data_IF_416080956759
#
_entry.id   IF_416080956759
#
_cell.length_a   1.000
_cell.length_b   1.000
_cell.length_c   1.000
_cell.angle_alpha   90.00
_cell.angle_beta   90.00
_cell.angle_gamma   90.00
#
_symmetry.space_group_name_H-M   'P 1'
#
loop_
_entity.id
_entity.type
_entity.pdbx_description
1 polymer ?
#
# COMPACT_ATOMS: atom_id res chain seq x y z
N UNK A 1 4.36 15.74 -9.30
CA UNK A 1 4.00 14.36 -8.42
C UNK A 1 3.16 12.95 -9.48
N UNK A 2 3.78 11.96 -9.29
CA UNK A 2 2.80 11.10 -10.13
C UNK A 2 1.43 10.24 -9.00
N UNK A 3 0.74 10.35 -9.97
CA UNK A 3 -0.67 9.78 -9.50
C UNK A 3 -1.01 8.26 -10.26
N UNK A 4 -1.43 7.08 -8.86
CA UNK A 4 -1.19 5.68 -9.29
C UNK A 4 -2.55 5.27 -8.32
N UNK A 5 -2.88 4.24 -8.70
CA UNK A 5 -4.01 3.57 -7.79
C UNK A 5 -3.50 2.02 -8.03
N UNK A 6 -4.25 1.16 -6.83
CA UNK A 6 -4.34 0.36 -7.01
C UNK A 6 -5.64 -0.59 -8.29
N UNK A 7 -4.60 -2.18 -8.96
CA UNK A 7 -5.13 -2.24 -9.75
C UNK A 7 -6.02 -3.56 -9.78
N UNK A 8 -6.05 -3.95 -8.20
CA UNK A 8 -6.85 -5.37 -7.14
C UNK A 8 -8.48 -5.05 -8.26
N UNK A 9 -9.49 -4.46 -7.64
CA UNK A 9 -10.62 -5.22 -7.86
C UNK A 9 -11.23 -4.73 -9.53
N UNK A 10 -10.04 -4.01 -9.87
CA UNK A 10 -10.13 -4.12 -11.93
C UNK A 10 -9.79 -4.98 -12.75
N UNK A 11 -8.41 -5.92 -12.47
CA UNK A 11 -7.95 -6.91 -12.86
C UNK A 11 -8.77 -8.43 -12.56
N UNK A 12 -9.31 -8.42 -11.11
CA UNK A 12 -10.07 -9.19 -11.22
C UNK A 12 -11.23 -9.47 -12.32
N UNK A 13 -11.82 -8.63 -12.56
CA UNK A 13 -12.70 -8.04 -13.65
C UNK A 13 -12.63 -8.38 -15.01
N UNK A 14 -11.42 -7.40 -15.35
CA UNK A 14 -11.17 -6.99 -16.81
C UNK A 14 -9.92 -7.81 -17.12
N UNK A 15 -9.04 -8.74 -16.49
CA UNK A 15 -7.75 -9.07 -16.46
C UNK A 15 -7.35 -7.67 -16.72
N UNK A 16 -5.05 -8.21 -16.29
CA UNK A 16 -4.06 -6.76 -16.38
C UNK A 16 -4.52 -6.01 -17.17
N UNK A 17 -4.09 -6.72 -18.04
CA UNK A 17 -4.30 -5.51 -19.94
C UNK A 17 -5.67 -5.03 -19.57
N UNK A 18 -7.02 -5.09 -19.50
CA UNK A 18 -7.78 -4.34 -19.44
C UNK A 18 -8.35 -3.61 -18.17
N UNK A 19 -7.38 -3.64 -16.97
CA UNK A 19 -7.29 -2.86 -16.14
C UNK A 19 -6.32 -1.92 -16.35
N UNK A 20 -4.96 -2.20 -17.19
CA UNK A 20 -4.49 -1.28 -17.20
C UNK A 20 -4.84 -0.47 -18.21
N UNK A 21 -5.84 -0.33 -19.59
CA UNK A 21 -6.11 0.23 -20.03
C UNK A 21 -7.04 1.51 -20.20
N UNK A 22 -8.14 1.26 -19.01
CA UNK A 22 -8.95 1.54 -18.22
C UNK A 22 -8.52 2.55 -17.21
N UNK A 23 -7.41 2.04 -16.36
CA UNK A 23 -6.43 3.56 -15.59
C UNK A 23 -5.96 4.59 -16.23
N UNK A 24 -5.48 3.74 -17.61
CA UNK A 24 -5.11 4.77 -18.75
C UNK A 24 -5.76 5.79 -19.42
N UNK A 25 -6.98 5.67 -19.70
CA UNK A 25 -8.27 6.01 -20.14
C UNK A 25 -8.73 6.88 -19.07
N UNK A 26 -8.88 6.51 -18.24
CA UNK A 26 -8.96 7.44 -17.09
C UNK A 26 -7.88 8.79 -16.99
N UNK A 27 -6.64 8.59 -17.09
CA UNK A 27 -5.38 9.33 -16.72
C UNK A 27 -4.42 9.34 -15.75
N UNK A 28 -4.81 7.97 -15.01
CA UNK A 28 -3.58 7.51 -13.92
C UNK A 28 -2.06 7.75 -14.86
N UNK A 29 -1.31 8.07 -13.78
CA UNK A 29 0.44 7.76 -14.92
C UNK A 29 0.91 6.93 -14.47
N UNK A 30 0.39 5.85 -13.52
CA UNK A 30 1.21 4.82 -13.16
C UNK A 30 -0.12 3.91 -12.05
N UNK A 31 0.59 2.83 -11.96
CA UNK A 31 -0.32 1.44 -11.38
C UNK A 31 0.39 1.01 -9.83
N UNK A 32 -0.07 0.65 -8.80
CA UNK A 32 0.16 -0.22 -7.96
C UNK A 32 -0.30 -1.56 -8.38
N UNK A 33 0.29 -2.36 -8.20
CA UNK A 33 0.32 -3.58 -8.64
C UNK A 33 -0.19 -4.56 -7.28
N UNK A 34 -1.48 -5.12 -7.56
CA UNK A 34 -2.02 -6.12 -6.41
C UNK A 34 -1.77 -7.36 -7.09
N UNK A 35 -0.78 -7.81 -5.60
CA UNK A 35 0.09 -8.99 -5.22
C UNK A 35 -0.81 -10.10 -3.77
N UNK A 36 -1.89 -9.35 -3.64
CA UNK A 36 -2.73 -9.64 -2.08
C UNK A 36 -2.92 -11.37 -2.74
N UNK A 37 -3.16 -12.02 -3.38
CA UNK A 37 -3.33 -12.95 -3.83
C UNK A 37 -2.39 -13.96 -4.38
N UNK A 38 -1.27 -13.92 -4.49
CA UNK A 38 -0.05 -14.39 -5.29
C UNK A 38 0.28 -15.75 -4.96
N UNK A 39 0.29 -15.99 -3.36
CA UNK A 39 0.55 -17.53 -2.55
C UNK A 39 -0.66 -18.15 -3.37
N UNK A 40 -1.61 -18.06 -3.77
CA UNK A 40 -3.13 -18.84 -4.09
C UNK A 40 -2.60 -19.94 -5.17
N UNK A 41 -3.22 -20.68 -4.73
CA UNK A 41 -3.15 -22.34 -5.72
C UNK A 41 -3.44 -21.63 -7.39
N UNK A 42 -4.36 -21.40 -7.54
CA UNK A 42 -5.01 -21.04 -8.48
C UNK A 42 -4.43 -19.04 -9.76
N UNK A 43 -3.30 -18.80 -8.26
CA UNK A 43 -3.05 -17.47 -8.91
C UNK A 43 -1.61 -17.57 -10.09
N UNK A 44 -1.61 -17.02 -11.33
CA UNK A 44 -0.89 -16.76 -12.29
C UNK A 44 0.32 -16.48 -11.88
N UNK A 45 0.77 -16.08 -10.58
CA UNK A 45 2.22 -15.55 -10.16
C UNK A 45 2.54 -17.04 -9.31
N UNK A 46 1.97 -18.03 -9.20
CA UNK A 46 2.20 -18.87 -8.41
C UNK A 46 2.72 -20.05 -9.29
N UNK A 47 2.64 -19.92 -10.45
CA UNK A 47 2.92 -21.16 -11.24
C UNK A 47 4.64 -20.61 -12.03
N UNK A 48 5.39 -22.02 -12.37
CA UNK A 48 6.55 -21.51 -12.80
C UNK A 48 6.37 -20.82 -13.92
N UNK A 49 5.49 -20.78 -14.75
CA UNK A 49 5.99 -19.53 -16.00
C UNK A 49 5.58 -18.42 -15.59
N UNK A 50 5.52 -17.97 -14.45
CA UNK A 50 5.02 -16.43 -14.08
C UNK A 50 6.19 -15.34 -14.59
N UNK A 51 7.08 -15.46 -14.71
CA UNK A 51 7.84 -14.28 -15.09
C UNK A 51 7.68 -14.22 -16.44
N UNK A 52 7.40 -15.26 -17.45
CA UNK A 52 6.35 -14.76 -18.49
C UNK A 52 5.68 -13.59 -18.85
N UNK A 53 4.65 -14.24 -17.87
CA UNK A 53 3.63 -13.42 -16.95
C UNK A 53 3.48 -12.55 -16.96
N UNK A 54 4.73 -11.79 -16.04
CA UNK A 54 5.10 -10.42 -15.36
C UNK A 54 5.84 -9.96 -16.67
N UNK A 55 6.24 -10.43 -17.66
CA UNK A 55 7.09 -9.32 -19.02
C UNK A 55 5.44 -8.82 -19.86
N UNK A 56 4.78 -10.05 -20.05
CA UNK A 56 3.60 -9.52 -21.10
C UNK A 56 3.01 -8.26 -20.08
N UNK A 57 2.44 -8.44 -18.96
CA UNK A 57 2.01 -7.51 -18.20
C UNK A 57 2.89 -5.92 -18.22
N UNK A 58 3.79 -6.35 -18.31
CA UNK A 58 4.88 -5.04 -18.32
C UNK A 58 4.95 -4.35 -19.43
N UNK A 59 5.51 -5.40 -20.54
CA UNK A 59 5.09 -4.63 -22.00
C UNK A 59 3.99 -4.22 -22.40
N UNK A 60 3.13 -4.36 -22.02
CA UNK A 60 1.52 -4.36 -22.32
C UNK A 60 1.46 -2.24 -21.93
N UNK A 61 1.54 -2.58 -20.74
CA UNK A 61 1.74 -1.28 -19.80
C UNK A 61 2.47 -0.61 -20.45
N UNK A 62 4.04 -0.80 -20.83
CA UNK A 62 4.62 0.37 -21.35
C UNK A 62 4.33 0.85 -22.46
N UNK A 63 3.92 -0.18 -23.61
CA UNK A 63 3.14 0.17 -25.05
C UNK A 63 1.57 1.26 -25.08
N UNK A 64 1.32 1.25 -23.08
CA UNK A 64 0.29 2.75 -23.09
C UNK A 64 0.98 3.98 -22.81
N UNK A 65 2.59 3.73 -22.29
CA UNK A 65 2.96 4.50 -21.40
C UNK A 65 2.67 4.30 -20.05
N UNK A 66 2.27 3.80 -19.69
CA UNK A 66 2.31 3.50 -18.30
C UNK A 66 3.50 2.65 -17.52
N UNK A 67 3.82 2.78 -16.02
CA UNK A 67 4.59 2.12 -15.38
C UNK A 67 3.56 1.85 -14.19
N UNK A 68 4.51 0.91 -13.52
CA UNK A 68 3.90 0.52 -12.31
C UNK A 68 5.26 0.78 -11.16
N UNK A 69 4.68 2.06 -9.79
CA UNK A 69 5.40 2.83 -8.84
C UNK A 69 5.29 1.84 -7.78
N UNK A 70 4.32 0.95 -7.52
CA UNK A 70 4.88 -0.17 -6.16
C UNK A 70 4.27 -1.24 -6.57
N UNK A 71 4.28 -2.20 -5.72
CA UNK A 71 2.99 -3.39 -5.81
C UNK A 71 2.77 -3.36 -4.04
N UNK A 72 1.79 -4.17 -4.03
CA UNK A 72 1.29 -4.66 -2.63
C UNK A 72 1.20 -6.24 -2.60
N UNK A 73 2.31 -6.63 -1.32
CA UNK A 73 2.99 -8.34 -1.10
C UNK A 73 1.23 -8.81 -0.55
N UNK A 74 1.23 -10.41 -0.53
CA UNK A 74 -0.09 -11.18 0.19
C UNK A 74 0.25 -10.54 1.81
N UNK A 75 -0.81 -10.90 2.43
CA UNK A 75 -1.09 -10.25 3.94
C UNK A 75 -1.82 -11.58 4.92
N UNK A 76 -2.50 -12.10 4.14
CA UNK A 76 -3.52 -13.20 4.96
C UNK A 76 -2.22 -14.26 5.48
N UNK A 77 -1.66 -14.19 6.42
CA UNK A 77 -1.27 -15.15 6.92
C UNK A 77 -1.64 -16.17 8.40
N UNK A 78 -2.02 -17.23 8.56
CA UNK A 78 -2.37 -17.38 9.93
C UNK A 78 -1.55 -18.40 10.86
N UNK A 79 -0.44 -17.25 11.06
CA UNK A 79 0.77 -17.63 11.85
C UNK A 79 0.43 -18.64 13.01
N UNK A 80 -0.58 -18.44 13.56
CA UNK A 80 -1.13 -18.70 14.85
C UNK A 80 -2.17 -20.22 14.47
N UNK A 81 -2.39 -20.67 13.28
CA UNK A 81 -2.91 -21.49 13.11
C UNK A 81 -2.60 -22.94 12.29
N UNK A 82 -1.24 -21.97 11.35
CA UNK A 82 -0.35 -22.95 10.71
C UNK A 82 0.94 -22.27 10.49
N UNK A 83 1.53 -22.84 11.36
CA UNK A 83 3.45 -22.34 11.49
C UNK A 83 3.75 -23.24 9.74
N UNK A 84 3.77 -24.46 9.68
CA UNK A 84 4.11 -24.43 8.06
C UNK A 84 4.10 -23.93 6.88
N UNK A 85 3.16 -22.95 6.93
CA UNK A 85 2.36 -22.08 5.94
C UNK A 85 3.14 -20.57 6.10
N UNK A 86 4.14 -20.28 6.85
CA UNK A 86 5.13 -19.44 6.96
C UNK A 86 5.96 -20.27 5.79
N UNK A 87 6.34 -21.49 5.85
CA UNK A 87 7.93 -21.69 5.33
C UNK A 87 7.29 -22.04 3.79
N UNK A 88 6.21 -22.51 3.60
CA UNK A 88 5.78 -23.05 2.27
C UNK A 88 5.05 -22.12 1.75
N UNK A 89 4.58 -21.06 2.13
CA UNK A 89 3.59 -20.18 1.40
C UNK A 89 4.31 -18.65 1.51
N UNK A 90 4.15 -18.08 2.61
CA UNK A 90 3.96 -16.99 3.39
C UNK A 90 5.20 -16.23 2.60
N UNK A 91 6.45 -17.30 3.29
CA UNK A 91 7.71 -16.23 2.77
C UNK A 91 8.43 -16.32 1.39
N UNK A 92 7.98 -17.49 0.90
CA UNK A 92 7.73 -17.89 -0.44
C UNK A 92 7.35 -16.76 -1.40
N UNK A 93 5.98 -16.36 -1.34
CA UNK A 93 5.50 -15.13 -2.03
C UNK A 93 5.84 -14.24 -0.95
N UNK A 94 6.72 -13.48 -0.45
CA UNK A 94 7.00 -12.10 -0.09
C UNK A 94 8.34 -12.58 -1.12
N UNK A 95 9.09 -13.18 -1.32
CA UNK A 95 10.27 -12.73 -1.84
C UNK A 95 9.42 -13.19 -3.29
N UNK A 96 9.10 -14.29 -3.88
CA UNK A 96 8.08 -13.73 -5.31
C UNK A 96 7.74 -12.01 -5.52
N UNK A 97 6.69 -11.84 -4.58
CA UNK A 97 6.65 -10.50 -5.29
C UNK A 97 7.84 -9.33 -4.79
N UNK A 98 8.72 -9.61 -3.91
CA UNK A 98 9.81 -8.93 -4.69
C UNK A 98 10.47 -8.79 -5.90
N UNK A 99 10.99 -10.23 -6.05
CA UNK A 99 11.37 -10.64 -7.65
C UNK A 99 9.91 -9.67 -8.45
N UNK A 100 8.89 -9.82 -8.92
CA UNK A 100 7.94 -9.59 -9.72
C UNK A 100 7.65 -7.79 -9.40
N UNK A 101 8.18 -7.32 -8.21
CA UNK A 101 8.32 -6.11 -8.25
C UNK A 101 9.60 -5.71 -9.00
N UNK A 102 10.77 -5.97 -8.78
CA UNK A 102 11.83 -5.53 -9.90
C UNK A 102 11.78 -5.93 -11.01
N UNK A 103 11.00 -7.13 -11.45
CA UNK A 103 10.74 -7.19 -12.99
C UNK A 103 9.97 -6.33 -13.61
N UNK A 104 8.52 -5.61 -12.52
CA UNK A 104 8.16 -4.32 -13.37
C UNK A 104 8.51 -3.05 -13.05
N UNK A 105 9.92 -3.13 -12.33
CA UNK A 105 9.98 -1.80 -12.13
C UNK A 105 9.69 -1.09 -10.98
N UNK A 106 9.02 -1.62 -10.09
CA UNK A 106 8.22 -1.14 -8.59
C UNK A 106 9.63 -0.53 -7.76
N UNK A 107 9.52 0.51 -7.65
CA UNK A 107 10.57 1.10 -6.56
C UNK A 107 10.29 0.25 -5.04
N UNK A 108 9.48 -0.16 -4.93
CA UNK A 108 8.87 -0.15 -3.52
C UNK A 108 7.56 -1.61 -3.51
N UNK A 109 7.47 -2.57 -2.23
CA UNK A 109 7.00 -3.55 -2.15
C UNK A 109 5.99 -3.17 -1.16
N UNK A 110 4.80 -2.43 -1.10
CA UNK A 110 4.34 -2.81 0.15
C UNK A 110 4.18 -3.94 0.80
N UNK A 111 4.47 -3.71 2.28
CA UNK A 111 4.91 -5.48 3.36
C UNK A 111 4.09 -5.29 4.52
N UNK A 112 3.03 -5.64 4.53
CA UNK A 112 2.23 -5.70 6.02
C UNK A 112 3.04 -6.36 7.01
N UNK A 113 3.19 -5.56 8.00
CA UNK A 113 3.74 -6.45 9.32
C UNK A 113 3.48 -7.33 9.64
N UNK A 114 3.92 -8.67 10.33
CA UNK A 114 3.02 -9.67 10.91
C UNK A 114 2.44 -9.34 12.13
N UNK A 115 1.16 -10.10 12.42
CA UNK A 115 0.28 -9.59 13.43
C UNK A 115 -0.93 -10.61 13.84
N UNK A 116 -0.31 -11.34 14.54
CA UNK A 116 -1.20 -13.21 14.78
C UNK A 116 -1.81 -13.01 16.26
N UNK A 117 -1.65 -11.76 16.81
CA UNK A 117 -2.68 -12.06 17.74
C UNK A 117 -3.33 -10.43 18.73
N UNK A 118 -3.67 -10.30 20.23
CA UNK A 118 -4.33 -8.91 20.61
C UNK A 118 -3.16 -8.38 20.74
N UNK A 119 -2.85 -7.23 20.00
CA UNK A 119 -1.52 -5.98 20.19
C UNK A 119 -1.37 -5.97 21.31
N UNK A 120 -2.28 -5.17 22.19
CA UNK A 120 -2.30 -4.60 23.65
C UNK A 120 -1.30 -5.51 24.55
N UNK A 121 -0.18 -5.00 25.14
CA UNK A 121 0.09 -6.12 26.28
C UNK A 121 1.63 -7.46 25.48
N UNK A 122 0.85 -7.08 24.32
CA UNK A 122 2.28 -8.34 23.24
C UNK A 122 3.06 -7.29 21.87
N UNK A 123 3.31 -5.99 22.43
CA UNK A 123 3.92 -4.57 21.97
C UNK A 123 5.48 -5.14 21.31
N UNK A 124 6.42 -5.44 22.32
CA UNK A 124 7.36 -6.19 22.18
C UNK A 124 7.69 -7.70 21.18
N UNK A 125 6.90 -8.27 21.88
CA UNK A 125 6.70 -9.49 21.07
C UNK A 125 6.64 -9.84 20.07
N UNK A 126 5.55 -8.52 19.03
CA UNK A 126 5.21 -8.24 17.96
C UNK A 126 6.24 -7.48 17.20
N UNK A 127 7.22 -6.52 18.09
CA UNK A 127 8.30 -5.78 17.71
C UNK A 127 9.23 -6.92 17.32
N UNK A 128 9.57 -7.42 17.72
CA UNK A 128 10.69 -8.52 17.84
C UNK A 128 10.61 -9.48 17.00
N UNK A 129 9.09 -9.98 16.80
CA UNK A 129 8.74 -10.76 15.70
C UNK A 129 9.03 -10.28 13.78
N UNK A 130 8.51 -8.65 14.07
CA UNK A 130 8.65 -7.89 13.16
C UNK A 130 9.52 -7.88 12.42
N UNK A 131 11.08 -7.19 13.51
CA UNK A 131 12.39 -7.10 12.91
C UNK A 131 13.10 -8.36 12.58
N UNK A 132 12.75 -9.34 13.09
CA UNK A 132 13.25 -10.50 12.20
C UNK A 132 12.46 -11.31 10.98
N UNK A 133 10.93 -10.93 10.57
CA UNK A 133 10.34 -10.91 9.47
C UNK A 133 11.12 -10.55 8.29
N UNK A 134 11.23 -8.81 8.13
CA UNK A 134 11.59 -7.74 8.01
C UNK A 134 13.26 -7.91 7.59
N UNK A 135 13.95 -8.54 8.74
CA UNK A 135 15.86 -8.68 8.17
C UNK A 135 15.59 -10.19 7.81
N UNK A 136 14.97 -10.64 7.58
CA UNK A 136 14.41 -11.85 6.56
C UNK A 136 14.44 -11.21 5.20
N UNK A 137 13.50 -11.02 4.67
CA UNK A 137 13.15 -10.31 3.14
C UNK A 137 14.62 -9.18 3.22
N UNK A 138 15.18 -8.69 3.58
CA UNK A 138 16.26 -7.27 3.15
C UNK A 138 17.17 -7.74 1.96
N UNK A 139 17.61 -9.64 2.22
CA UNK A 139 18.81 -9.94 1.54
C UNK A 139 18.05 -9.69 -0.23
N UNK A 140 16.46 -10.11 -0.22
CA UNK A 140 15.90 -10.54 -1.26
C UNK A 140 15.23 -8.73 -1.98
N UNK A 141 15.24 -7.86 -1.27
CA UNK A 141 14.96 -6.67 -1.33
C UNK A 141 16.40 -5.81 -2.40
N UNK A 142 17.10 -6.14 -1.74
CA UNK A 142 18.22 -5.80 -2.52
C UNK A 142 19.08 -6.63 -3.39
N UNK A 143 18.47 -7.70 -3.44
CA UNK A 143 19.18 -8.64 -4.71
C UNK A 143 18.35 -7.91 -5.96
N UNK A 144 17.02 -8.17 -5.63
CA UNK A 144 15.87 -7.59 -7.15
C UNK A 144 15.95 -5.99 -7.19
N UNK A 145 16.34 -5.34 -5.79
CA UNK A 145 16.50 -3.68 -6.26
C UNK A 145 15.13 -2.97 -5.75
N UNK A 146 14.32 -3.50 -5.18
CA UNK A 146 12.87 -3.25 -4.42
C UNK A 146 13.08 -2.77 -2.83
N UNK A 147 12.35 -1.58 -2.81
CA UNK A 147 12.19 -1.47 -1.25
C UNK A 147 11.32 -2.40 -0.49
N UNK A 148 11.47 -2.52 0.69
CA UNK A 148 10.23 -2.69 1.51
C UNK A 148 9.60 -1.80 2.07
N UNK A 149 8.47 -1.64 2.08
CA UNK A 149 7.75 -0.47 2.32
C UNK A 149 6.78 -1.38 3.61
N UNK A 150 7.10 -0.58 4.68
CA UNK A 150 6.05 -1.50 5.91
C UNK A 150 5.42 -0.22 5.94
N UNK A 151 3.73 -1.10 6.07
CA UNK A 151 2.90 -0.32 6.57
C UNK A 151 2.24 0.20 7.87
N UNK A 152 1.20 1.33 8.31
CA UNK A 152 1.03 0.95 10.04
C UNK A 152 -0.44 0.33 9.28
N UNK A 153 -0.63 -0.38 10.52
CA UNK A 153 -1.99 -1.14 10.52
C UNK A 153 -3.03 -1.18 11.31
N UNK A 154 -4.23 -1.60 11.37
CA UNK A 154 -5.11 -1.30 12.70
C UNK A 154 -6.08 -2.82 13.04
N UNK A 155 -6.54 -3.17 13.91
CA UNK A 155 -7.04 -4.17 14.86
C UNK A 155 -8.64 -4.01 15.31
N UNK A 156 -9.49 -4.71 15.18
CA UNK A 156 -10.67 -4.64 16.10
C UNK A 156 -10.03 -4.86 17.28
N UNK A 157 -10.50 -4.04 18.18
CA UNK A 157 -10.45 -4.56 19.38
C UNK A 157 -11.71 -5.51 19.85
N UNK A 158 -11.31 -6.53 20.16
CA UNK A 158 -12.29 -7.20 20.36
C UNK A 158 -13.34 -7.42 21.08
N UNK A 159 -13.13 -6.85 23.09
CA UNK A 159 -13.80 -6.16 23.76
C UNK A 159 -14.86 -5.22 23.74
N UNK A 160 -14.25 -4.24 23.04
CA UNK A 160 -15.38 -2.91 23.07
C UNK A 160 -15.64 -2.63 21.29
N UNK A 161 -15.44 -3.19 20.34
CA UNK A 161 -15.84 -3.58 19.19
C UNK A 161 -15.63 -2.39 17.90
N UNK A 162 -14.40 -1.87 18.28
CA UNK A 162 -14.18 -0.19 17.90
C UNK A 162 -12.63 -0.41 17.07
N UNK A 163 -12.20 -0.41 15.80
CA UNK A 163 -10.80 0.13 15.44
C UNK A 163 -10.03 0.63 16.90
N UNK A 164 -8.45 -0.26 16.78
CA UNK A 164 -7.92 0.11 18.11
C UNK A 164 -6.35 -0.38 17.25
N UNK A 165 -5.53 0.23 18.24
CA UNK A 165 -4.38 0.40 17.94
C UNK A 165 -3.60 -1.18 17.68
N UNK A 166 -2.52 -1.44 16.39
CA UNK A 166 -1.81 -2.45 16.41
C UNK A 166 0.05 -2.14 15.84
N UNK A 167 0.33 -3.20 15.30
CA UNK A 167 1.75 -2.97 14.61
C UNK A 167 1.62 -1.41 13.80
N UNK A 168 2.60 -0.37 13.90
CA UNK A 168 2.82 0.53 13.30
C UNK A 168 1.95 1.57 13.21
N UNK A 169 0.79 1.04 13.63
CA UNK A 169 -0.15 2.33 13.64
C UNK A 169 -0.37 3.25 14.65
N UNK A 170 0.53 3.60 15.76
CA UNK A 170 0.69 5.33 16.17
C UNK A 170 2.12 5.37 15.41
N UNK A 171 2.40 6.45 14.73
CA UNK A 171 3.45 7.24 13.89
C UNK A 171 4.89 7.37 15.06
N UNK A 172 5.11 7.50 16.14
CA UNK A 172 5.70 6.98 17.23
C UNK A 172 6.77 5.69 17.60
N UNK A 173 5.58 4.53 17.17
CA UNK A 173 6.15 3.54 17.22
C UNK A 173 7.02 3.21 15.77
N UNK A 174 6.15 3.29 14.72
CA UNK A 174 6.28 3.15 13.43
C UNK A 174 7.77 3.95 13.05
N UNK A 175 8.33 5.52 14.08
CA UNK A 175 9.43 5.66 13.92
C UNK A 175 10.56 4.84 14.30
N UNK A 176 10.09 3.92 15.61
CA UNK A 176 10.70 2.98 16.22
C UNK A 176 11.25 1.93 15.31
N UNK A 177 10.05 1.45 14.30
CA UNK A 177 10.48 0.11 13.42
C UNK A 177 11.05 0.51 12.40
N UNK A 178 11.42 1.94 11.56
CA UNK A 178 11.97 2.59 10.87
C UNK A 178 13.40 2.74 11.24
N UNK A 179 13.82 3.40 12.70
CA UNK A 179 15.08 3.47 12.99
C UNK A 179 15.77 2.46 13.50
N UNK A 180 15.35 1.10 13.94
CA UNK A 180 15.74 0.22 14.37
C UNK A 180 16.00 -0.59 12.96
N UNK A 181 15.22 -0.94 12.16
CA UNK A 181 15.38 -1.40 10.68
C UNK A 181 17.22 -0.65 9.87
N UNK A 182 16.88 0.39 9.69
CA UNK A 182 18.29 1.31 9.67
C UNK A 182 18.60 0.82 8.36
N UNK A 183 18.01 0.72 7.00
CA UNK A 183 18.53 0.36 5.71
C UNK A 183 18.09 1.17 4.85
N UNK A 184 18.36 1.73 3.89
CA UNK A 184 18.17 2.21 2.42
C UNK A 184 16.99 1.66 1.74
N UNK A 185 16.48 0.37 2.29
CA UNK A 185 16.20 -1.07 1.45
C UNK A 185 14.58 -1.18 2.27
N UNK A 186 14.24 0.38 3.32
CA UNK A 186 12.99 -0.44 3.62
C UNK A 186 12.85 1.59 3.74
N UNK A 187 11.31 1.49 4.19
CA UNK A 187 10.65 3.15 3.88
C UNK A 187 9.17 2.83 4.58
N UNK A 188 8.96 4.03 5.11
CA UNK A 188 7.37 3.71 5.38
C UNK A 188 6.44 4.26 4.48
N UNK A 189 5.29 2.75 4.18
CA UNK A 189 4.10 3.52 3.75
C UNK A 189 2.90 3.84 4.87
N UNK A 190 2.37 5.34 4.52
CA UNK A 190 1.71 5.36 5.34
C UNK A 190 0.46 5.49 4.83
N UNK A 191 -0.32 4.50 5.28
CA UNK A 191 -2.28 4.70 4.76
C UNK A 191 -2.86 5.38 5.90
N UNK A 192 -3.37 6.55 5.32
CA UNK A 192 -3.64 7.40 5.78
C UNK A 192 -5.52 7.18 6.72
N UNK A 193 -6.11 6.37 6.16
CA UNK A 193 -6.96 5.75 6.42
C UNK A 193 -6.80 5.49 7.83
N UNK A 194 -5.98 4.29 8.01
CA UNK A 194 -5.86 3.93 8.87
C UNK A 194 -5.19 4.84 10.20
N UNK A 195 -4.65 5.49 9.98
CA UNK A 195 -4.21 6.37 11.11
C UNK A 195 -5.62 7.10 11.73
N UNK A 196 -6.71 7.57 11.05
CA UNK A 196 -7.67 8.37 11.04
C UNK A 196 -8.52 7.15 12.19
N UNK A 197 -8.10 5.71 12.10
CA UNK A 197 -8.46 4.65 12.97
C UNK A 197 -8.38 4.62 13.68
N UNK A 198 -6.86 4.64 14.10
CA UNK A 198 -7.01 4.36 15.40
C UNK A 198 -6.46 5.38 16.28
N UNK A 199 -7.29 6.86 15.85
CA UNK A 199 -7.26 8.08 16.77
C UNK A 199 -6.14 8.87 16.17
N UNK A 200 -5.20 8.55 15.63
CA UNK A 200 -4.06 9.84 15.01
C UNK A 200 -4.41 10.52 13.84
N UNK A 201 -4.41 11.93 13.56
CA UNK A 201 -4.88 12.69 12.61
C UNK A 201 -3.71 11.84 11.89
N UNK A 202 -3.99 11.82 10.78
CA UNK A 202 -2.93 11.42 9.01
C UNK A 202 -1.85 12.73 9.34
N UNK A 203 -2.34 14.10 9.03
CA UNK A 203 -1.33 15.00 9.26
C UNK A 203 -0.46 14.98 9.75
N UNK A 204 -0.85 14.80 11.26
CA UNK A 204 0.70 14.60 12.32
C UNK A 204 1.26 13.73 12.32
N UNK A 205 0.81 12.29 11.87
CA UNK A 205 1.81 11.00 11.57
C UNK A 205 2.56 11.21 10.51
N UNK A 206 2.22 12.09 9.29
CA UNK A 206 2.97 12.53 8.27
C UNK A 206 4.11 13.17 8.85
N UNK A 207 3.95 14.42 9.64
CA UNK A 207 4.91 15.19 10.47
C UNK A 207 6.28 14.54 11.58
N UNK A 208 5.66 13.39 11.94
CA UNK A 208 6.41 12.46 12.63
C UNK A 208 7.31 11.37 12.11
N UNK A 209 6.89 10.84 11.29
CA UNK A 209 7.52 10.22 10.06
C UNK A 209 8.42 10.91 9.45
N UNK A 210 7.98 12.03 8.84
CA UNK A 210 9.23 13.25 8.06
C UNK A 210 9.26 12.93 6.37
N UNK A 211 10.64 13.60 6.25
CA UNK A 211 11.17 13.22 5.29
C UNK A 211 11.53 12.42 4.91
N UNK A 212 12.27 11.74 5.37
CA UNK A 212 13.33 10.66 5.43
C UNK A 212 13.20 8.78 5.44
N UNK A 213 11.68 8.61 6.39
CA UNK A 213 11.14 7.68 6.15
C UNK A 213 9.58 7.16 5.54
N UNK A 214 9.24 8.65 5.10
CA UNK A 214 7.84 8.25 4.36
C UNK A 214 8.03 8.06 2.97
N UNK A 215 8.30 7.44 2.62
CA UNK A 215 8.25 6.65 1.11
C UNK A 215 7.71 6.50 0.14
N UNK A 216 6.14 6.02 0.89
CA UNK A 216 4.82 5.42 0.06
C UNK A 216 3.33 6.04 1.12
N UNK A 217 2.37 6.11 0.10
CA UNK A 217 1.12 6.22 1.09
C UNK A 217 0.00 5.32 0.09
N UNK A 218 -0.59 5.32 0.85
CA UNK A 218 -1.81 4.59 0.68
C UNK A 218 -2.98 5.87 0.99
N UNK A 219 -3.65 6.39 0.01
CA UNK A 219 -4.46 7.07 0.34
C UNK A 219 -6.15 6.79 -0.29
N UNK A 220 -6.81 6.96 0.97
CA UNK A 220 -8.07 6.82 1.07
C UNK A 220 -8.97 7.80 2.13
N UNK A 221 -10.66 7.79 1.89
CA UNK A 221 -11.11 8.58 3.39
C UNK A 221 -12.17 7.24 3.93
N UNK A 222 -12.28 7.73 5.21
CA UNK A 222 -13.27 7.15 6.04
C UNK A 222 -13.78 7.88 6.84
N UNK A 223 -14.71 7.06 7.49
CA UNK A 223 -15.46 7.79 8.61
C UNK A 223 -14.63 7.62 10.17
N UNK A 224 -13.70 7.34 10.16
CA UNK A 224 -12.93 6.67 11.47
C UNK A 224 -13.30 5.82 12.48
N UNK A 225 -14.00 5.03 11.71
CA UNK A 225 -15.02 3.81 12.52
C UNK A 225 -14.60 2.57 11.52
N UNK A 226 -14.76 2.55 10.43
CA UNK A 226 -14.98 1.59 8.47
C UNK A 226 -13.67 1.84 8.43
N UNK A 227 -12.88 1.00 7.91
CA UNK A 227 -12.14 0.70 7.30
C UNK A 227 -12.20 0.80 5.46
N UNK A 228 -13.40 1.98 4.76
CA UNK A 228 -14.12 2.42 3.50
C UNK A 228 -13.24 2.37 2.53
N UNK A 229 -11.69 2.51 2.52
CA UNK A 229 -11.45 2.94 1.03
C UNK A 229 -12.08 3.47 0.42
N UNK A 230 -13.08 4.66 0.39
CA UNK A 230 -13.18 5.48 -0.72
C UNK A 230 -12.97 6.90 -0.95
N UNK A 231 -13.20 7.20 -1.91
CA UNK A 231 -12.25 8.57 -2.43
C UNK A 231 -12.15 9.81 -1.26
N UNK A 232 -11.17 10.53 -1.25
CA UNK A 232 -11.17 11.85 -0.66
C UNK A 232 -12.33 12.46 -0.80
N UNK A 233 -12.85 13.33 0.70
CA UNK A 233 -13.68 14.27 0.06
C UNK A 233 -14.95 13.82 0.73
N UNK A 234 -15.15 11.78 0.54
CA UNK A 234 -16.71 11.23 0.75
C UNK A 234 -16.29 10.47 1.98
N UNK A 235 -15.62 11.18 2.88
CA UNK A 235 -15.75 10.47 4.44
C UNK A 235 -15.04 11.67 5.35
N UNK A 236 -14.29 11.39 6.22
CA UNK A 236 -14.43 12.90 7.55
C UNK A 236 -13.06 13.06 7.06
N UNK A 237 -11.77 12.68 6.60
CA UNK A 237 -10.01 13.22 7.17
C UNK A 237 -10.28 14.20 6.28
N UNK A 238 -9.34 15.01 6.77
CA UNK A 238 -9.01 16.63 6.66
C UNK A 238 -7.89 16.55 6.03
N UNK A 239 -8.54 16.26 4.05
CA UNK A 239 -7.41 16.52 3.25
C UNK A 239 -6.65 17.43 2.58
N UNK A 240 -7.09 19.07 3.48
CA UNK A 240 -6.14 20.10 3.15
C UNK A 240 -5.55 20.15 4.55
N UNK A 241 -5.28 19.61 5.34
CA UNK A 241 -4.28 19.31 6.92
C UNK A 241 -3.16 18.16 6.31
N UNK A 242 -3.80 17.23 5.53
CA UNK A 242 -3.08 16.23 4.68
C UNK A 242 -1.80 16.84 3.65
N UNK A 243 -2.45 17.87 3.12
CA UNK A 243 -1.50 17.78 1.86
C UNK A 243 -0.49 18.74 1.88
N UNK A 244 -1.13 19.37 3.45
CA UNK A 244 -0.06 20.81 4.28
C UNK A 244 0.74 20.05 4.41
N UNK A 245 1.05 19.26 5.43
CA UNK A 245 1.81 18.12 6.20
C UNK A 245 2.41 17.90 5.29
N UNK A 246 2.34 17.05 3.87
CA UNK A 246 2.95 16.36 2.71
C UNK A 246 3.89 17.53 2.30
N UNK A 247 3.45 18.60 1.85
CA UNK A 247 4.39 20.03 1.91
C UNK A 247 5.19 19.90 2.43
N UNK A 248 4.76 20.20 3.81
CA UNK A 248 5.87 20.40 5.03
C UNK A 248 7.03 19.59 5.48
N UNK A 249 6.60 17.98 5.20
CA UNK A 249 7.89 17.74 5.16
C UNK A 249 8.71 17.35 3.72
N UNK A 250 8.15 17.71 2.65
CA UNK A 250 8.29 17.76 1.57
C UNK A 250 8.53 16.29 0.85
N UNK A 251 7.71 15.79 0.80
CA UNK A 251 7.41 14.27 0.34
C UNK A 251 7.84 14.39 -1.05
N UNK A 252 8.35 13.29 -1.53
CA UNK A 252 9.14 12.94 -2.79
C UNK A 252 8.89 11.48 -3.46
N UNK A 253 7.64 10.85 -2.36
CA UNK A 253 6.77 9.71 -3.46
C UNK A 253 5.45 9.83 -3.57
N UNK A 254 5.53 8.84 -4.39
CA UNK A 254 3.90 9.05 -5.67
C UNK A 254 2.61 9.23 -4.59
N UNK A 255 1.40 9.80 -5.52
CA UNK A 255 0.50 9.98 -4.69
C UNK A 255 -0.63 8.90 -5.11
N UNK A 256 -0.45 7.93 -4.61
CA UNK A 256 -0.72 6.20 -5.00
C UNK A 256 -2.63 6.20 -3.86
N UNK A 257 -3.38 6.24 -4.60
CA UNK A 257 -4.86 5.74 -4.15
C UNK A 257 -4.82 4.21 -3.76
N UNK A 258 -5.26 3.79 -2.43
CA UNK A 258 -5.94 2.51 -2.26
C UNK A 258 -7.38 3.10 -1.64
N UNK A 259 -8.38 3.39 -2.60
CA UNK A 259 -9.67 3.72 -2.51
C UNK A 259 -10.51 2.92 -3.99
N UNK A 260 -9.84 1.92 -3.97
CA UNK A 260 -11.07 0.45 -4.28
C UNK A 260 -12.07 0.72 -4.36
N UNK A 261 -12.45 0.71 -3.30
CA UNK A 261 -14.08 0.37 -2.60
C UNK A 261 -14.64 1.60 -2.96
N UNK A 262 -14.33 2.90 -3.38
CA UNK A 262 -15.38 3.50 -4.47
C UNK A 262 -15.53 3.09 -5.52
N UNK A 263 -14.91 2.36 -6.18
CA UNK A 263 -15.27 1.64 -7.78
C UNK A 263 -16.37 0.33 -7.30
N UNK A 264 -16.46 -0.05 -6.47
CA UNK A 264 -16.93 -1.37 -6.00
C UNK A 264 -18.48 -1.22 -5.98
N UNK A 265 -18.77 -2.52 -6.56
CA UNK A 265 -20.51 -2.66 -7.30
C UNK A 265 -21.18 -1.56 -8.55
N UNK A 266 -19.70 -0.55 -8.52
CA UNK A 266 -20.22 0.05 -9.66
C UNK A 266 -20.80 -1.23 -11.25
N UNK A 267 -21.43 -0.33 -12.07
CA UNK A 267 -21.87 -1.34 -13.23
C UNK A 267 -20.46 -0.91 -14.21
N UNK A 268 -20.36 -1.76 -15.41
CA UNK A 268 -18.71 -1.58 -16.01
C UNK A 268 -19.27 -0.51 -16.66
N UNK A 269 -20.29 0.49 -17.44
CA UNK A 269 -20.79 1.25 -17.99
C UNK A 269 -20.10 2.58 -17.49
N UNK A 270 -20.45 2.69 -15.93
CA UNK A 270 -20.09 3.75 -15.56
C UNK A 270 -18.69 3.95 -14.76
N UNK A 271 -17.69 2.73 -14.80
CA UNK A 271 -16.26 2.86 -14.17
C UNK A 271 -15.53 3.60 -14.96
N UNK A 272 -15.79 4.24 -16.15
CA UNK A 272 -15.19 4.87 -16.54
C UNK A 272 -15.09 6.75 -16.14
N UNK A 273 -16.04 6.83 -15.91
CA UNK A 273 -16.59 7.92 -15.06
C UNK A 273 -15.85 8.26 -13.98
N UNK A 274 -16.26 7.05 -13.32
CA UNK A 274 -15.76 6.90 -11.33
C UNK A 274 -14.32 6.74 -11.82
N UNK A 275 -13.43 6.26 -12.40
CA UNK A 275 -12.10 6.97 -12.68
C UNK A 275 -11.32 7.42 -13.20
N UNK A 276 -12.36 7.87 -14.41
CA UNK A 276 -11.78 9.74 -14.30
C UNK A 276 -12.37 10.89 -12.94
N UNK A 277 -13.27 10.93 -12.69
CA UNK A 277 -13.51 11.30 -11.23
C UNK A 277 -12.54 11.42 -10.32
N UNK A 278 -12.01 9.89 -9.67
CA UNK A 278 -10.86 9.47 -9.04
C UNK A 278 -9.24 10.44 -9.42
N UNK A 279 -9.18 10.49 -10.47
CA UNK A 279 -7.86 11.17 -11.01
C UNK A 279 -8.28 12.89 -11.18
N UNK A 280 -9.30 13.53 -11.12
CA UNK A 280 -9.51 14.59 -10.71
C UNK A 280 -9.80 15.28 -9.70
N UNK A 281 -10.00 14.35 -8.31
CA UNK A 281 -9.69 14.72 -7.42
C UNK A 281 -8.33 14.34 -6.44
N UNK A 282 -7.71 13.48 -7.48
CA UNK A 282 -6.34 12.87 -7.19
C UNK A 282 -5.37 14.43 -7.64
N UNK A 283 -5.50 14.93 -8.70
CA UNK A 283 -4.73 16.24 -9.36
C UNK A 283 -4.96 17.40 -8.44
N UNK A 284 -6.50 17.80 -7.76
CA UNK A 284 -6.57 18.50 -7.14
C UNK A 284 -5.92 18.79 -5.80
N UNK A 285 -5.77 17.24 -5.30
CA UNK A 285 -5.22 17.45 -4.14
C UNK A 285 -3.74 17.59 -4.12
N UNK A 286 -2.78 17.14 -5.41
CA UNK A 286 -1.70 16.95 -5.84
C UNK A 286 -1.26 18.60 -6.49
N UNK A 287 -1.91 19.46 -6.57
CA UNK A 287 -2.26 20.57 -6.73
C UNK A 287 -2.06 21.72 -5.32
N UNK A 288 -2.63 20.92 -4.34
CA UNK A 288 -2.84 21.56 -3.07
C UNK A 288 -1.67 21.24 -2.49
N UNK A 289 -0.60 20.30 -2.18
CA UNK A 289 0.69 19.89 -2.01
C UNK A 289 1.71 20.52 -2.84
N UNK A 290 1.31 21.15 -4.19
CA UNK A 290 2.39 21.89 -4.46
C UNK A 290 2.16 22.86 -4.46
N UNK A 291 0.96 23.90 -4.24
CA UNK A 291 0.38 25.06 -3.40
C UNK A 291 1.34 25.69 -2.02
N UNK A 292 1.18 24.65 -1.50
CA UNK A 292 2.14 24.41 0.01
C UNK A 292 3.02 24.19 0.03
N UNK A 293 4.21 24.08 -1.20
CA UNK A 293 5.06 24.01 -1.28
C UNK A 293 6.19 25.69 -1.59
N UNK A 294 4.90 26.40 -2.30
CA UNK A 294 5.57 27.16 -2.48
C UNK A 294 4.84 28.79 -1.76
N UNK A 295 4.15 28.30 -0.63
CA UNK A 295 3.67 30.00 -0.02
C UNK A 295 4.46 29.49 1.73
#
# INVERSE_FOLDING_TARGET
MILSTSNGGLHQRFGFEGATELLKNAGFDAIDMDLCGLEKDDSVFWDDTYKYRVLEIREHAESLGMSFNQSHAPFHYRWATNPNEYEERFMPGMIRTLEISGMLGCKQAIVHPIHHQEYIGHEEEQFELNMKFYRDLLPYAKEFGVKIALENMWQNEVKRKHPGVDVCSLASEFVRYMDTLNDDYFTACLDLGHSGMVGEEAQDAIRILGHDRLGALHVHDNNYREDQHTLPYLGKMNFEAICKALAEVDYKGEFTYEAGKFCNGMPDELLPSALKFMVEVGRHLIGRIEYYKNV
#
